data_IF_084525184373
#
_entry.id   IF_084525184373
#
_cell.length_a   1.000
_cell.length_b   1.000
_cell.length_c   1.000
_cell.angle_alpha   90.00
_cell.angle_beta   90.00
_cell.angle_gamma   90.00
#
_symmetry.space_group_name_H-M   'P 1'
#
loop_
_entity.id
_entity.type
_entity.pdbx_description
1 polymer ?
#
# COMPACT_ATOMS: atom_id res chain seq x y z
N UNK A 1 -1.08 -5.54 -31.90
CA UNK A 1 -2.44 -5.04 -31.66
C UNK A 1 -2.35 -4.70 -30.46
N UNK A 2 -2.83 -3.93 -30.17
CA UNK A 2 -2.71 -3.06 -28.30
C UNK A 2 -4.04 -3.80 -27.93
N UNK A 3 -3.70 -3.86 -26.37
CA UNK A 3 -5.19 -4.38 -25.61
C UNK A 3 -5.96 -2.81 -25.62
N UNK A 4 -5.38 -1.87 -24.89
CA UNK A 4 -6.17 -0.45 -24.51
C UNK A 4 -5.46 1.02 -25.49
N UNK A 5 -5.76 1.53 -26.53
CA UNK A 5 -4.82 3.05 -26.27
C UNK A 5 -6.00 4.14 -26.02
N UNK A 6 -5.52 4.70 -25.01
CA UNK A 6 -5.86 6.42 -24.46
C UNK A 6 -5.21 7.19 -25.39
N UNK A 7 -6.67 7.78 -26.50
CA UNK A 7 -6.24 8.78 -27.56
C UNK A 7 -6.35 10.22 -26.97
N UNK A 8 -5.58 10.93 -27.64
CA UNK A 8 -5.98 12.62 -27.52
C UNK A 8 -5.38 13.37 -25.94
N UNK A 9 -4.78 12.29 -25.27
CA UNK A 9 -5.06 13.22 -23.58
C UNK A 9 -3.77 13.73 -23.32
N UNK A 10 -4.03 14.23 -22.28
CA UNK A 10 -2.76 15.38 -21.74
C UNK A 10 -2.06 14.10 -21.18
N UNK A 11 -0.75 13.89 -21.43
CA UNK A 11 -0.05 12.69 -20.97
C UNK A 11 0.98 13.16 -20.14
N UNK A 12 1.09 13.25 -18.54
CA UNK A 12 1.82 13.88 -17.32
C UNK A 12 2.44 12.77 -17.10
N UNK A 13 4.05 12.30 -17.18
CA UNK A 13 4.88 11.73 -16.19
C UNK A 13 5.64 12.25 -16.13
N UNK A 14 5.94 12.33 -14.48
CA UNK A 14 6.54 13.57 -13.84
C UNK A 14 8.14 12.71 -14.14
N UNK A 15 8.44 11.52 -14.19
CA UNK A 15 9.63 10.28 -13.71
C UNK A 15 10.47 10.80 -15.44
N UNK A 16 9.53 10.38 -16.34
CA UNK A 16 10.46 10.87 -17.96
C UNK A 16 10.00 12.30 -18.38
N UNK A 17 9.46 13.25 -17.56
CA UNK A 17 9.04 14.56 -17.77
C UNK A 17 8.85 14.75 -19.41
N UNK A 18 7.43 13.69 -18.88
CA UNK A 18 6.57 13.53 -20.59
C UNK A 18 5.20 14.84 -20.15
N UNK A 19 4.99 15.86 -20.94
CA UNK A 19 3.60 16.70 -20.80
C UNK A 19 3.17 17.05 -21.70
N UNK A 20 2.81 16.68 -22.68
CA UNK A 20 1.96 16.56 -23.94
C UNK A 20 0.95 15.83 -24.08
N UNK A 21 0.07 16.70 -25.01
CA UNK A 21 -1.36 15.68 -25.63
C UNK A 21 -0.60 14.70 -27.04
N UNK A 22 -1.16 13.46 -26.32
CA UNK A 22 -0.74 11.88 -27.04
C UNK A 22 -1.40 11.25 -27.05
N UNK A 23 -1.21 9.88 -27.40
CA UNK A 23 -1.71 8.27 -27.19
C UNK A 23 -0.97 7.46 -26.54
N UNK A 24 -1.33 6.93 -25.35
CA UNK A 24 -1.00 5.55 -24.58
C UNK A 24 -1.12 4.71 -25.27
N UNK A 25 -0.69 3.38 -25.45
CA UNK A 25 -0.98 2.78 -25.66
C UNK A 25 -0.56 1.70 -24.76
N UNK A 26 -1.58 0.25 -23.95
CA UNK A 26 -1.19 -1.09 -22.83
C UNK A 26 -1.14 -1.96 -24.07
N UNK A 27 -0.53 -3.09 -23.63
CA UNK A 27 -0.22 -4.83 -24.14
C UNK A 27 0.03 -4.99 -22.91
N UNK A 28 -0.64 -6.28 -23.21
CA UNK A 28 -0.36 -7.61 -21.66
C UNK A 28 -0.01 -6.56 -20.55
N UNK A 29 -1.56 -5.78 -20.23
CA UNK A 29 -1.04 -4.96 -18.73
C UNK A 29 -0.02 -3.91 -18.72
N UNK A 30 0.82 -3.50 -19.40
CA UNK A 30 1.70 -2.12 -19.44
C UNK A 30 1.91 -1.18 -20.36
N UNK A 31 2.44 -0.59 -20.01
CA UNK A 31 2.45 0.79 -20.98
C UNK A 31 3.36 0.44 -22.01
N UNK A 32 3.18 -0.08 -22.97
CA UNK A 32 3.84 -0.04 -24.43
C UNK A 32 4.61 1.17 -25.13
N UNK A 33 3.82 1.85 -25.25
CA UNK A 33 4.05 3.41 -25.84
C UNK A 33 3.67 4.56 -25.97
N UNK A 34 4.31 5.35 -25.94
CA UNK A 34 3.29 6.71 -26.07
C UNK A 34 3.98 7.61 -27.40
N UNK A 35 2.73 8.14 -27.94
CA UNK A 35 3.17 8.59 -29.04
C UNK A 35 2.59 9.13 -30.02
N UNK A 36 1.84 9.64 -30.92
CA UNK A 36 0.86 10.17 -31.74
C UNK A 36 0.43 8.95 -32.85
N UNK A 37 -1.44 9.56 -33.23
CA UNK A 37 -1.54 8.61 -34.38
C UNK A 37 -1.83 7.43 -33.82
N UNK A 38 -1.82 6.72 -32.92
CA UNK A 38 -1.72 5.49 -33.00
C UNK A 38 -3.09 4.71 -32.78
N UNK A 39 -3.43 3.30 -33.47
CA UNK A 39 -4.20 2.53 -33.63
C UNK A 39 -4.10 1.19 -33.44
N UNK A 40 -5.14 0.60 -34.03
CA UNK A 40 -4.79 -1.01 -33.63
C UNK A 40 -4.68 -1.33 -32.40
N UNK A 41 -6.35 -1.28 -32.10
CA UNK A 41 -6.48 -2.21 -30.72
C UNK A 41 -7.36 -2.73 -30.28
N UNK A 42 -7.43 -3.39 -29.13
CA UNK A 42 -9.10 -3.57 -28.87
C UNK A 42 -10.10 -2.82 -28.56
N UNK A 43 -9.54 -2.17 -27.83
CA UNK A 43 -10.15 -0.67 -27.15
C UNK A 43 -9.37 0.46 -27.64
N UNK A 44 -10.08 1.51 -27.83
CA UNK A 44 -9.68 2.67 -27.83
C UNK A 44 -10.85 3.87 -26.93
N UNK A 45 -10.08 4.60 -26.02
CA UNK A 45 -10.83 5.57 -25.34
C UNK A 45 -10.27 6.94 -25.56
N UNK A 46 -11.63 7.60 -26.01
CA UNK A 46 -10.64 9.41 -26.40
C UNK A 46 -10.82 9.82 -25.21
N UNK A 47 -9.76 10.30 -25.11
CA UNK A 47 -9.31 11.21 -23.55
C UNK A 47 -8.95 12.73 -23.83
N UNK A 48 -9.76 13.30 -25.17
CA UNK A 48 -9.98 14.98 -25.44
C UNK A 48 -10.10 15.81 -24.25
N UNK A 49 -8.99 16.31 -23.75
CA UNK A 49 -9.56 17.19 -22.38
C UNK A 49 -9.49 16.17 -20.91
N UNK A 50 -8.99 15.25 -21.40
CA UNK A 50 -8.68 14.46 -19.64
C UNK A 50 -7.05 14.51 -19.80
N UNK A 51 -6.81 14.39 -18.53
CA UNK A 51 -5.10 14.17 -17.44
C UNK A 51 -5.09 12.74 -17.89
N UNK A 52 -4.14 12.14 -18.20
CA UNK A 52 -3.58 10.93 -18.55
C UNK A 52 -2.41 10.67 -17.34
N UNK A 53 -2.34 10.33 -16.49
CA UNK A 53 -1.25 10.30 -15.61
C UNK A 53 -0.90 8.81 -14.74
N UNK A 54 -0.35 8.88 -14.19
CA UNK A 54 0.12 7.52 -13.30
C UNK A 54 -0.83 7.85 -12.11
N UNK A 55 -1.48 6.14 -11.85
CA UNK A 55 -2.84 6.13 -10.44
C UNK A 55 -2.52 7.03 -9.46
N UNK A 56 -3.05 7.53 -8.79
CA UNK A 56 -2.58 8.31 -7.41
C UNK A 56 -2.31 6.61 -5.99
N UNK A 57 -1.13 7.45 -5.81
CA UNK A 57 -1.03 6.34 -4.54
C UNK A 57 -1.26 7.17 -3.36
N UNK A 58 -1.38 6.29 -2.38
CA UNK A 58 -1.96 6.74 -0.94
C UNK A 58 -1.15 5.44 -0.21
N UNK A 59 0.10 6.26 0.32
CA UNK A 59 1.00 5.86 1.19
C UNK A 59 0.78 5.99 2.55
N UNK A 60 -0.58 6.23 3.06
CA UNK A 60 -0.67 5.81 4.74
C UNK A 60 -2.18 6.10 4.69
N UNK A 61 -2.89 4.45 4.68
CA UNK A 61 -4.02 4.61 5.16
C UNK A 61 -4.41 3.57 6.27
N UNK A 62 -5.80 3.15 6.23
CA UNK A 62 -6.44 2.06 7.13
C UNK A 62 -7.85 1.26 7.26
N UNK A 63 -7.52 1.38 5.61
CA UNK A 63 -8.07 0.28 4.68
C UNK A 63 -9.23 -1.43 5.40
N UNK A 64 -7.64 -1.55 6.07
CA UNK A 64 -8.04 -2.73 6.47
C UNK A 64 -8.90 -3.11 7.86
N UNK A 65 -8.27 -1.99 9.07
CA UNK A 65 -8.96 -2.67 10.51
C UNK A 65 -9.46 -1.40 10.57
N UNK A 66 -10.12 -0.28 10.09
CA UNK A 66 -10.60 0.62 10.38
C UNK A 66 -12.37 0.63 9.72
N UNK A 67 -12.23 0.46 7.89
CA UNK A 67 -13.44 0.14 7.21
C UNK A 67 -13.56 -1.04 7.09
N UNK A 68 -13.17 -1.96 7.34
CA UNK A 68 -12.73 -2.98 6.75
C UNK A 68 -12.49 -3.68 5.44
N UNK A 69 -11.83 -4.56 4.81
CA UNK A 69 -10.93 -4.75 3.88
C UNK A 69 -11.44 -4.10 2.48
N UNK A 70 -12.98 -4.88 2.38
CA UNK A 70 -13.85 -4.94 1.45
C UNK A 70 -14.39 -3.50 0.63
N UNK A 71 -14.52 -2.45 2.05
CA UNK A 71 -15.50 -1.32 1.82
C UNK A 71 -14.40 -0.45 1.77
N UNK A 72 -13.38 -0.50 2.71
CA UNK A 72 -11.85 0.46 1.99
C UNK A 72 -11.24 0.76 0.78
N UNK A 73 -11.24 -0.78 0.39
CA UNK A 73 -10.74 -1.12 -1.12
C UNK A 73 -11.49 -0.83 -1.87
N UNK A 74 -12.86 -0.48 -2.12
CA UNK A 74 -13.64 0.09 -2.89
C UNK A 74 -13.30 2.06 -2.90
N UNK A 75 -13.93 1.96 -1.42
CA UNK A 75 -13.60 3.69 -1.32
C UNK A 75 -12.79 4.09 -1.72
N UNK A 76 -11.68 3.66 -1.47
CA UNK A 76 -10.36 4.07 -2.12
C UNK A 76 -10.05 4.07 -3.94
N UNK A 77 -10.26 2.73 -4.25
CA UNK A 77 -10.50 2.59 -6.11
C UNK A 77 -11.77 3.58 -6.45
N UNK A 78 -12.50 4.31 -5.85
CA UNK A 78 -14.00 5.34 -6.42
C UNK A 78 -13.20 6.48 -6.15
N UNK A 79 -12.12 6.74 -5.34
CA UNK A 79 -11.34 7.78 -5.18
C UNK A 79 -10.55 8.28 -5.77
N UNK A 80 -10.09 7.34 -6.79
CA UNK A 80 -8.96 7.32 -7.73
C UNK A 80 -7.64 6.86 -7.39
N UNK A 81 -7.71 6.13 -6.28
CA UNK A 81 -6.83 5.89 -5.96
C UNK A 81 -6.44 4.60 -6.20
N UNK A 82 -5.28 4.30 -6.89
CA UNK A 82 -4.84 2.63 -7.79
C UNK A 82 -3.77 1.79 -7.10
N UNK A 83 -2.77 2.76 -6.18
CA UNK A 83 -2.20 2.03 -5.29
C UNK A 83 -2.08 2.27 -4.00
N UNK A 84 -2.29 1.65 -2.45
CA UNK A 84 -1.90 2.54 -1.22
C UNK A 84 -1.09 1.07 -0.81
N UNK A 85 -0.92 1.61 0.57
CA UNK A 85 -0.03 1.02 1.97
C UNK A 85 -0.86 1.39 3.12
N UNK A 86 -1.68 0.08 3.17
CA UNK A 86 -2.49 -0.34 4.50
C UNK A 86 -1.61 0.21 6.05
N UNK A 87 -1.66 0.77 6.97
CA UNK A 87 -0.81 0.88 8.23
C UNK A 87 -1.71 0.71 9.03
N UNK A 88 -1.57 -0.79 9.40
CA UNK A 88 -2.07 -1.35 10.67
C UNK A 88 -2.53 -2.58 10.25
N UNK A 89 -2.86 -3.23 9.21
CA UNK A 89 -3.35 -4.81 8.73
C UNK A 89 -4.61 -4.96 10.07
N UNK A 90 -4.93 -6.13 10.54
CA UNK A 90 -4.16 -7.14 10.49
C UNK A 90 -3.87 -7.95 9.36
N UNK A 91 -2.75 -8.21 8.87
CA UNK A 91 -2.37 -8.92 7.72
C UNK A 91 -3.45 -9.95 7.00
N UNK A 92 -3.29 -10.86 7.99
CA UNK A 92 -4.15 -12.59 7.52
C UNK A 92 -5.76 -12.07 7.44
N UNK A 93 -6.55 -11.02 7.97
CA UNK A 93 -7.59 -10.16 7.76
C UNK A 93 -7.75 -9.61 6.05
N UNK A 94 -6.75 -8.80 6.11
CA UNK A 94 -6.80 -7.98 5.17
C UNK A 94 -6.65 -9.11 3.60
N UNK A 95 -5.65 -9.77 3.66
CA UNK A 95 -5.32 -11.07 2.68
C UNK A 95 -6.55 -11.74 2.25
N UNK A 96 -7.30 -12.63 3.50
CA UNK A 96 -8.09 -13.13 3.48
C UNK A 96 -9.79 -12.52 2.93
N UNK A 97 -9.79 -11.37 3.35
CA UNK A 97 -11.09 -10.45 2.85
C UNK A 97 -10.95 -9.87 1.21
N UNK A 98 -9.67 -9.77 0.92
CA UNK A 98 -9.44 -9.44 -0.37
C UNK A 98 -9.40 -10.63 -1.17
N UNK A 99 -8.63 -11.49 -0.74
CA UNK A 99 -8.51 -12.76 -1.63
C UNK A 99 -10.16 -13.19 -1.95
N UNK A 100 -11.10 -12.95 -0.99
CA UNK A 100 -12.69 -13.49 -1.45
C UNK A 100 -13.31 -12.59 -2.19
N UNK A 101 -12.55 -11.39 -2.19
CA UNK A 101 -14.18 -10.17 -2.29
C UNK A 101 -13.06 -9.08 -3.78
N UNK A 102 -11.83 -9.21 -3.84
CA UNK A 102 -11.09 -8.66 -4.71
C UNK A 102 -10.79 -7.17 -3.89
N UNK A 103 -9.57 -6.79 -4.56
CA UNK A 103 -9.30 -5.20 -3.57
C UNK A 103 -9.76 -4.56 -4.36
N UNK A 104 -9.51 -4.43 -6.11
CA UNK A 104 -9.44 -3.43 -6.89
C UNK A 104 -8.35 -2.46 -7.53
N UNK A 105 -7.21 -2.48 -6.51
CA UNK A 105 -6.52 -1.82 -6.27
C UNK A 105 -5.52 -2.70 -6.05
N UNK A 106 -3.60 -2.10 -6.33
CA UNK A 106 -2.50 -2.39 -5.43
C UNK A 106 -2.39 -2.11 -4.21
N UNK A 107 -2.41 -2.86 -3.42
CA UNK A 107 -2.02 -2.88 -1.90
C UNK A 107 -0.77 -3.32 -1.45
N UNK A 108 -0.13 -2.72 -0.62
CA UNK A 108 0.93 -3.25 0.63
C UNK A 108 0.64 -3.06 1.99
N UNK A 109 0.47 -3.88 3.12
CA UNK A 109 0.35 -4.25 4.47
C UNK A 109 1.76 -4.01 4.88
N UNK A 110 1.60 -2.60 6.22
CA UNK A 110 2.76 -2.52 7.06
C UNK A 110 1.75 -2.89 8.29
N UNK A 111 2.17 -4.67 8.98
CA UNK A 111 1.14 -4.32 10.24
C UNK A 111 1.79 -4.38 11.27
N UNK A 112 0.89 -4.26 12.20
CA UNK A 112 0.84 -3.62 13.36
C UNK A 112 1.07 -4.71 14.32
N UNK A 113 2.55 -4.79 15.26
CA UNK A 113 2.90 -5.31 15.74
C UNK A 113 2.33 -4.87 17.36
N UNK A 114 1.41 -5.98 18.32
CA UNK A 114 0.94 -5.55 19.50
C UNK A 114 0.97 -6.40 20.69
N UNK A 115 2.36 -6.99 21.16
CA UNK A 115 3.00 -7.69 21.57
C UNK A 115 1.87 -8.06 23.23
N UNK A 116 1.36 -7.33 23.51
CA UNK A 116 0.38 -7.71 24.69
C UNK A 116 -0.80 -8.56 24.76
N UNK A 117 -1.37 -8.74 23.15
CA UNK A 117 -2.46 -9.29 22.47
C UNK A 117 -1.54 -10.76 22.60
N UNK A 118 -0.53 -10.51 21.42
CA UNK A 118 -0.03 -11.31 21.03
C UNK A 118 0.94 -12.15 22.09
N UNK A 119 1.83 -11.93 23.14
CA UNK A 119 2.72 -12.60 24.08
C UNK A 119 2.49 -12.32 25.83
N UNK A 120 1.23 -11.26 25.60
CA UNK A 120 1.03 -11.73 27.25
C UNK A 120 1.70 -10.40 28.00
N UNK A 121 2.68 -9.53 27.24
CA UNK A 121 3.40 -8.64 27.04
C UNK A 121 3.34 -7.07 26.96
N UNK A 122 4.01 -6.43 27.54
CA UNK A 122 4.37 -4.82 26.48
C UNK A 122 6.03 -4.88 26.15
N UNK A 123 6.84 -5.90 26.79
CA UNK A 123 8.09 -5.85 27.26
C UNK A 123 8.81 -7.10 26.68
N UNK A 124 8.45 -7.83 25.13
CA UNK A 124 8.62 -8.95 24.64
C UNK A 124 10.01 -9.02 24.49
N UNK A 125 10.71 -10.56 24.39
CA UNK A 125 11.75 -11.06 23.98
C UNK A 125 12.51 -10.65 22.71
N UNK A 126 13.65 -10.47 22.97
CA UNK A 126 14.09 -10.34 21.40
C UNK A 126 14.04 -11.49 20.34
N UNK A 127 13.54 -12.48 20.50
CA UNK A 127 13.55 -14.14 19.68
C UNK A 127 11.49 -13.44 19.26
N UNK A 128 11.07 -12.81 20.27
CA UNK A 128 9.45 -12.72 20.34
C UNK A 128 8.97 -11.82 19.02
N UNK A 129 10.32 -10.53 19.08
CA UNK A 129 9.99 -9.40 18.21
C UNK A 129 10.47 -10.16 16.50
N UNK A 130 11.92 -10.68 16.88
CA UNK A 130 11.65 -11.38 15.58
C UNK A 130 10.96 -12.24 14.64
N UNK A 131 11.14 -13.63 15.73
CA UNK A 131 9.89 -14.46 14.88
C UNK A 131 8.51 -14.04 14.40
N UNK A 132 7.75 -12.82 15.20
CA UNK A 132 6.46 -12.01 14.75
C UNK A 132 7.15 -11.14 13.62
N UNK A 133 8.17 -10.70 13.34
CA UNK A 133 8.54 -9.81 12.31
C UNK A 133 8.46 -10.93 11.15
N UNK A 134 9.54 -11.91 11.04
CA UNK A 134 9.94 -13.34 10.17
C UNK A 134 8.41 -13.85 9.75
N UNK A 135 7.92 -14.31 10.17
CA UNK A 135 6.70 -14.66 10.14
C UNK A 135 5.60 -14.03 9.17
N UNK A 136 5.56 -12.69 9.53
CA UNK A 136 4.33 -11.75 9.19
C UNK A 136 4.96 -10.86 7.77
N UNK A 137 6.60 -10.61 7.48
CA UNK A 137 7.20 -10.35 6.24
C UNK A 137 7.29 -11.77 5.41
N UNK A 138 7.05 -12.71 5.73
CA UNK A 138 7.11 -14.14 4.96
C UNK A 138 5.43 -14.10 4.29
N UNK A 139 4.65 -13.58 5.42
CA UNK A 139 3.58 -13.85 5.27
C UNK A 139 3.29 -12.71 4.11
N UNK A 140 3.76 -11.81 3.63
CA UNK A 140 3.95 -10.45 2.61
C UNK A 140 3.18 -9.31 3.41
N UNK A 141 3.48 -9.13 4.57
CA UNK A 141 3.71 -8.10 5.32
C UNK A 141 5.11 -7.34 4.46
N UNK A 142 5.19 -5.62 4.22
CA UNK A 142 6.26 -4.99 3.07
C UNK A 142 7.20 -4.65 5.02
N UNK A 143 6.60 -4.60 6.19
CA UNK A 143 7.36 -4.75 7.24
C UNK A 143 6.30 -4.16 8.87
N UNK A 144 6.92 -3.29 9.62
CA UNK A 144 6.34 -3.43 10.90
C UNK A 144 5.44 -1.72 11.14
N UNK A 145 4.35 -1.87 11.76
CA UNK A 145 3.94 -0.69 12.63
C UNK A 145 3.64 -0.66 13.96
N UNK A 146 4.01 0.31 14.52
CA UNK A 146 4.17 0.50 16.11
C UNK A 146 3.30 1.86 16.17
N UNK A 147 1.88 1.37 16.86
CA UNK A 147 0.91 2.26 17.43
C UNK A 147 0.85 2.84 18.21
N UNK A 148 1.77 3.85 18.81
CA UNK A 148 1.46 4.48 19.83
C UNK A 148 0.29 4.79 20.51
N UNK A 149 0.06 5.04 21.58
CA UNK A 149 -1.25 5.25 22.12
C UNK A 149 -2.18 4.57 21.80
N UNK A 150 -2.45 3.39 21.29
CA UNK A 150 -3.49 2.37 20.86
C UNK A 150 -3.04 1.64 21.84
N UNK A 151 -1.73 1.01 21.35
CA UNK A 151 -1.36 -0.17 21.82
C UNK A 151 0.19 0.42 22.42
N UNK A 152 0.26 0.38 23.61
CA UNK A 152 1.31 1.50 24.02
C UNK A 152 2.80 0.19 24.51
N UNK A 153 3.67 0.55 23.85
CA UNK A 153 4.88 -0.24 23.84
C UNK A 153 6.08 0.28 24.45
N UNK A 154 6.69 -0.05 25.27
CA UNK A 154 8.07 0.14 26.24
C UNK A 154 8.57 0.80 25.17
N UNK A 155 10.03 1.80 25.29
CA UNK A 155 10.79 2.21 24.66
C UNK A 155 11.74 1.51 24.31
N UNK A 156 12.21 0.64 24.72
CA UNK A 156 12.88 -0.59 24.54
C UNK A 156 13.04 -1.27 23.81
N UNK A 157 11.11 -1.59 23.60
CA UNK A 157 10.52 -2.99 22.45
C UNK A 157 10.49 -1.76 21.15
N UNK A 158 10.07 -0.67 21.30
CA UNK A 158 10.34 -0.18 20.09
C UNK A 158 11.57 0.80 19.53
N UNK A 159 12.80 0.71 20.38
CA UNK A 159 13.59 0.90 19.82
C UNK A 159 14.50 -0.86 18.53
N UNK A 160 14.37 -2.08 19.71
CA UNK A 160 14.61 -3.13 18.96
C UNK A 160 13.81 -3.87 17.79
N UNK A 161 12.22 -3.28 17.25
CA UNK A 161 11.71 -3.28 16.59
C UNK A 161 12.38 -2.52 15.22
N UNK A 162 12.84 -0.85 15.51
CA UNK A 162 13.28 -0.18 14.05
C UNK A 162 14.79 -0.40 14.12
N UNK A 163 15.19 -1.24 14.81
CA UNK A 163 17.08 -1.75 15.05
C UNK A 163 16.49 -2.63 13.92
N UNK A 164 15.63 -4.11 14.09
CA UNK A 164 15.45 -5.14 13.49
C UNK A 164 14.90 -4.82 11.61
N UNK A 165 14.26 -3.97 12.27
CA UNK A 165 13.69 -3.74 10.04
C UNK A 165 14.73 -2.76 10.09
N UNK A 166 15.42 -1.76 10.40
CA UNK A 166 16.72 -1.58 9.72
C UNK A 166 17.89 -2.41 9.39
N UNK A 167 17.70 -3.24 10.20
CA UNK A 167 19.22 -4.38 9.82
C UNK A 167 18.82 -5.28 8.66
N UNK A 168 17.41 -5.41 8.36
CA UNK A 168 16.45 -6.77 7.43
C UNK A 168 16.42 -5.55 6.36
N UNK A 169 16.13 -4.42 6.11
CA UNK A 169 15.83 -3.62 4.75
C UNK A 169 13.98 -3.15 4.97
N UNK A 170 13.53 -3.44 6.43
CA UNK A 170 12.21 -3.83 6.19
C UNK A 170 11.67 -2.19 6.35
N UNK A 171 10.24 -1.81 6.01
CA UNK A 171 9.48 -0.85 5.90
C UNK A 171 8.92 -1.06 7.43
N UNK A 172 9.47 -0.08 8.31
CA UNK A 172 8.51 0.64 9.76
C UNK A 172 8.52 1.92 9.53
N UNK A 173 6.40 1.70 10.15
CA UNK A 173 6.20 3.05 10.46
C UNK A 173 5.71 2.97 12.11
N UNK A 174 5.90 4.04 12.12
CA UNK A 174 6.03 4.59 14.02
C UNK A 174 4.91 5.73 13.93
N UNK A 175 3.95 5.02 14.47
CA UNK A 175 2.59 6.11 14.86
C UNK A 175 3.27 7.17 16.48
N UNK A 176 3.89 8.02 16.55
CA UNK A 176 4.70 8.54 17.86
C UNK A 176 3.71 8.71 18.57
N UNK A 177 2.64 8.43 19.34
CA UNK A 177 1.48 8.77 20.35
C UNK A 177 2.47 8.73 21.40
N UNK A 178 1.50 8.82 22.53
CA UNK A 178 1.91 8.04 23.69
C UNK A 178 2.26 7.03 24.10
N UNK A 179 3.19 6.70 24.57
CA UNK A 179 3.67 5.08 24.88
C UNK A 179 2.87 4.71 26.78
N UNK A 180 2.05 5.98 26.86
CA UNK A 180 1.35 5.46 28.46
C UNK A 180 -0.03 6.37 28.27
N UNK A 181 -1.28 5.38 28.53
CA UNK A 181 -2.68 5.99 27.98
C UNK A 181 -3.00 6.87 29.93
N UNK A 182 -1.70 7.14 30.97
CA UNK A 182 -2.30 8.20 31.49
C UNK A 182 -1.52 9.76 31.66
N UNK A 183 -1.65 10.11 29.80
CA UNK A 183 -0.93 11.54 28.96
C UNK A 183 -2.28 11.97 28.81
#
# INVERSE_FOLDING_TARGET
MFDLILKNGLIVDPLNGTNEVGDLAVKEGKIEMIGHDLSNAKEIEDCQGKLVMPGLIDAHMHFGSVYGSKHGARMTALAGVTTCLDMAGPLDEVLKTTKRSGAGITFGIVDRYDPNSMHGTASPSDKQITDWTHSHTEGGALGVKLVGGHWPLDPATCHKVIELCNEENLYVAWHAGSTNNKS
#
